data_IF_564801245130
#
_entry.id   IF_564801245130
#
_cell.length_a   1.000
_cell.length_b   1.000
_cell.length_c   1.000
_cell.angle_alpha   90.00
_cell.angle_beta   90.00
_cell.angle_gamma   90.00
#
_symmetry.space_group_name_H-M   'P 1'
#
loop_
_entity.id
_entity.type
_entity.pdbx_description
1 polymer ?
#
# COMPACT_ATOMS: atom_id res chain seq x y z
N UNK A 1 5.44 -20.81 -0.27
CA UNK A 1 3.75 -20.05 0.34
C UNK A 1 3.47 -19.58 1.77
N UNK A 2 3.76 -18.03 1.61
CA UNK A 2 3.12 -17.91 3.57
C UNK A 2 2.03 -17.52 3.61
N UNK A 3 1.47 -18.59 4.53
CA UNK A 3 0.07 -19.01 4.65
C UNK A 3 -0.84 -17.24 4.80
N UNK A 4 0.14 -16.38 5.66
CA UNK A 4 -0.27 -15.11 6.34
C UNK A 4 0.23 -13.73 5.90
N UNK A 5 -0.74 -12.52 5.60
CA UNK A 5 0.09 -11.60 4.89
C UNK A 5 0.82 -10.79 6.28
N UNK A 6 1.97 -9.87 5.69
CA UNK A 6 2.29 -9.08 7.12
C UNK A 6 1.24 -8.22 7.29
N UNK A 7 1.21 -7.20 8.95
CA UNK A 7 0.49 -6.95 8.89
C UNK A 7 -0.53 -5.50 8.30
N UNK A 8 1.25 -5.07 6.97
CA UNK A 8 0.90 -3.77 6.36
C UNK A 8 1.17 -4.17 5.18
N UNK A 9 0.22 -3.98 4.24
CA UNK A 9 0.68 -4.04 2.71
C UNK A 9 0.12 -2.83 1.78
N UNK A 10 1.07 -2.34 1.02
CA UNK A 10 1.21 -0.88 0.00
C UNK A 10 0.84 0.48 1.13
N UNK A 11 1.35 0.01 2.39
CA UNK A 11 0.76 1.33 3.34
C UNK A 11 -0.71 1.25 3.71
N UNK A 12 -1.61 0.37 3.83
CA UNK A 12 -2.50 -0.08 4.22
C UNK A 12 -2.28 -1.45 5.24
N UNK A 13 -3.54 -1.35 6.01
CA UNK A 13 -3.65 -2.60 7.37
C UNK A 13 -4.44 -3.69 6.80
N UNK A 14 -4.19 -4.85 6.43
CA UNK A 14 -4.53 -5.85 6.03
C UNK A 14 -5.48 -5.89 7.68
N UNK A 15 -7.12 -6.33 6.58
CA UNK A 15 -8.62 -6.48 7.44
C UNK A 15 -8.60 -8.18 6.95
N UNK A 16 -9.08 -7.90 6.27
CA UNK A 16 -9.16 -9.70 5.33
C UNK A 16 -8.25 -10.27 4.41
N UNK A 17 -8.30 -11.54 4.07
CA UNK A 17 -7.03 -11.98 3.18
C UNK A 17 -7.36 -13.70 2.41
N UNK A 18 -7.43 -13.88 1.37
CA UNK A 18 -7.36 -15.45 0.86
C UNK A 18 -6.49 -15.60 0.51
N UNK A 19 -5.91 -16.83 0.52
CA UNK A 19 -5.04 -17.78 -0.09
C UNK A 19 -6.15 -19.09 -1.17
N UNK A 20 -5.92 -18.43 -2.52
CA UNK A 20 -6.27 -18.60 -3.60
C UNK A 20 -6.41 -20.51 -3.77
N UNK A 21 -7.23 -21.12 -3.90
CA UNK A 21 -6.75 -22.87 -3.77
C UNK A 21 -7.90 -23.71 -5.57
N UNK A 22 -7.80 -24.54 -5.38
CA UNK A 22 -8.53 -24.94 -6.58
C UNK A 22 -10.01 -25.03 -6.47
N UNK A 23 -10.14 -24.45 -5.61
CA UNK A 23 -12.08 -24.42 -5.19
C UNK A 23 -12.14 -22.82 -6.06
N UNK A 24 -11.50 -21.53 -6.00
CA UNK A 24 -11.29 -20.27 -6.68
C UNK A 24 -11.23 -20.92 -8.32
N UNK A 25 -12.08 -20.17 -9.47
CA UNK A 25 -12.01 -20.13 -10.50
C UNK A 25 -12.03 -18.62 -10.73
N UNK A 26 -10.82 -18.17 -11.37
CA UNK A 26 -10.53 -17.01 -12.59
C UNK A 26 -11.32 -16.89 -13.52
N UNK A 27 -12.03 -15.57 -13.63
CA UNK A 27 -13.49 -15.36 -14.73
C UNK A 27 -13.01 -15.24 -15.98
N UNK A 28 -11.35 -15.18 -15.88
CA UNK A 28 -10.75 -14.85 -17.32
C UNK A 28 -10.34 -13.41 -17.60
N UNK A 29 -11.43 -12.62 -16.68
CA UNK A 29 -10.86 -11.11 -17.02
C UNK A 29 -11.51 -10.05 -15.69
N UNK A 30 -10.24 -9.51 -15.19
CA UNK A 30 -10.12 -8.34 -14.05
C UNK A 30 -10.02 -6.83 -13.89
N UNK A 31 -10.68 -6.26 -14.98
CA UNK A 31 -10.44 -5.17 -15.57
C UNK A 31 -9.10 -4.55 -15.01
N UNK A 32 -8.42 -5.09 -13.99
CA UNK A 32 -6.90 -4.78 -13.02
C UNK A 32 -5.91 -4.83 -14.59
N UNK A 33 -5.21 -3.52 -14.91
CA UNK A 33 -4.58 -3.44 -15.64
C UNK A 33 -3.40 -2.75 -14.55
N UNK A 34 -2.17 -3.46 -15.11
CA UNK A 34 -0.92 -2.79 -14.65
C UNK A 34 0.30 -2.57 -15.39
N UNK A 35 1.23 -1.81 -15.11
CA UNK A 35 2.45 -1.34 -15.94
C UNK A 35 3.09 -0.17 -15.81
N UNK A 36 3.92 0.05 -16.45
CA UNK A 36 4.70 1.52 -16.59
C UNK A 36 4.63 2.18 -17.91
N UNK A 37 4.69 3.78 -17.77
CA UNK A 37 5.20 4.36 -19.15
C UNK A 37 5.74 3.92 -20.35
N UNK A 38 6.93 2.79 -19.94
CA UNK A 38 7.54 2.24 -21.03
C UNK A 38 7.56 1.29 -21.62
N UNK A 39 6.66 0.52 -20.54
CA UNK A 39 6.14 -0.83 -21.07
C UNK A 39 4.98 -1.14 -21.49
N UNK A 40 4.12 -0.06 -21.33
CA UNK A 40 2.51 0.11 -21.62
C UNK A 40 1.89 -0.62 -20.45
N UNK A 41 0.47 -0.65 -20.33
CA UNK A 41 -0.58 -1.28 -19.26
C UNK A 41 -0.95 -2.88 -20.38
N UNK A 42 -1.03 -3.84 -19.25
CA UNK A 42 -1.21 -5.20 -19.42
C UNK A 42 -2.31 -5.46 -18.16
N UNK A 43 -3.20 -6.31 -18.38
CA UNK A 43 -4.00 -6.83 -17.48
C UNK A 43 -3.21 -7.91 -16.66
N UNK A 44 -3.24 -7.78 -15.33
CA UNK A 44 -2.50 -8.68 -14.42
C UNK A 44 -2.81 -9.88 -14.57
N UNK A 45 -3.59 -10.46 -14.94
CA UNK A 45 -4.23 -12.22 -14.33
C UNK A 45 -4.71 -12.12 -13.61
N UNK A 46 -4.69 -13.96 -13.36
CA UNK A 46 -5.09 -14.37 -11.94
C UNK A 46 -3.51 -14.30 -11.16
N UNK A 47 -3.84 -14.17 -9.52
CA UNK A 47 -3.19 -13.91 -8.48
C UNK A 47 -3.34 -15.06 -7.65
N UNK A 48 -2.51 -15.52 -6.67
CA UNK A 48 -2.85 -16.68 -5.74
C UNK A 48 -2.77 -15.90 -4.56
N UNK A 49 -2.84 -14.94 -4.13
CA UNK A 49 -3.44 -14.60 -2.96
C UNK A 49 -3.82 -12.83 -3.01
N UNK A 50 -4.96 -12.55 -2.40
CA UNK A 50 -5.98 -11.76 -2.18
C UNK A 50 -6.14 -10.95 -0.58
N UNK A 51 -5.77 -9.35 -0.86
CA UNK A 51 -5.92 -8.95 0.55
C UNK A 51 -6.44 -7.86 0.49
N UNK A 52 -7.50 -7.81 1.32
CA UNK A 52 -8.52 -6.77 1.44
C UNK A 52 -7.86 -5.55 3.02
N UNK A 53 -7.78 -4.08 2.09
CA UNK A 53 -6.63 -3.56 2.94
C UNK A 53 -7.35 -1.96 3.18
N UNK A 54 -7.26 -1.74 4.54
CA UNK A 54 -7.65 -0.24 4.95
C UNK A 54 -6.23 1.04 4.47
N UNK A 55 -6.31 1.80 3.78
CA UNK A 55 -4.75 2.91 3.71
C UNK A 55 -4.74 3.48 4.91
N UNK A 56 -3.44 3.54 5.94
CA UNK A 56 -3.46 4.18 7.22
C UNK A 56 -3.75 5.63 7.20
N UNK A 57 -3.51 6.45 5.86
CA UNK A 57 -3.45 7.32 5.62
C UNK A 57 -4.77 8.20 5.09
N UNK A 58 -5.30 7.55 4.18
CA UNK A 58 -6.79 7.79 4.02
C UNK A 58 -7.83 7.07 4.29
N UNK A 59 -7.68 6.08 5.17
CA UNK A 59 -8.90 5.17 5.48
C UNK A 59 -9.52 4.35 5.02
N UNK A 60 -9.07 4.50 3.24
CA UNK A 60 -9.79 4.02 1.73
C UNK A 60 -9.94 2.32 1.85
N UNK A 61 -10.81 1.64 1.95
CA UNK A 61 -10.63 -0.04 1.47
C UNK A 61 -10.28 0.09 -0.09
N UNK A 62 -9.69 -1.48 0.06
CA UNK A 62 -8.76 -1.51 -1.09
C UNK A 62 -8.64 -2.90 -1.26
N UNK A 63 -8.56 -3.86 -2.27
CA UNK A 63 -8.63 -5.00 -2.69
C UNK A 63 -7.19 -4.89 -3.64
N UNK A 64 -6.34 -5.85 -2.68
CA UNK A 64 -4.64 -6.20 -3.11
C UNK A 64 -4.82 -7.45 -3.90
N UNK A 65 -3.97 -7.31 -4.81
CA UNK A 65 -3.80 -8.84 -5.43
C UNK A 65 -2.06 -9.25 -5.51
N UNK A 66 -1.77 -10.59 -4.73
CA UNK A 66 -0.62 -10.68 -4.02
C UNK A 66 0.00 -11.61 -5.51
N UNK A 67 1.21 -11.90 -4.99
CA UNK A 67 2.03 -13.15 -5.23
C UNK A 67 1.70 -13.86 -4.02
N UNK A 68 2.56 -15.06 -3.81
CA UNK A 68 2.64 -16.39 -2.75
C UNK A 68 3.40 -15.94 -1.77
N UNK A 69 3.99 -14.84 -1.74
CA UNK A 69 5.30 -14.15 -0.89
C UNK A 69 4.51 -13.03 -0.65
N UNK A 70 3.14 -12.52 -0.71
CA UNK A 70 2.36 -11.03 -0.58
C UNK A 70 3.24 -9.95 -1.39
N UNK A 71 3.99 -10.19 -2.26
CA UNK A 71 4.23 -8.84 -2.99
C UNK A 71 2.94 -8.61 -3.65
N UNK A 72 2.51 -6.88 -3.47
CA UNK A 72 0.92 -6.48 -4.30
C UNK A 72 2.18 -6.04 -5.63
N UNK A 73 1.20 -6.77 -6.58
CA UNK A 73 1.02 -7.33 -7.84
C UNK A 73 0.62 -6.03 -8.58
N UNK A 74 -0.96 -5.66 -7.98
CA UNK A 74 -2.19 -4.81 -7.97
C UNK A 74 -2.99 -4.65 -7.27
N UNK A 75 -3.74 -3.14 -7.60
CA UNK A 75 -4.59 -2.74 -6.21
C UNK A 75 -5.99 -2.10 -7.01
N UNK A 76 -6.87 -2.75 -6.78
CA UNK A 76 -8.39 -2.20 -6.39
C UNK A 76 -8.60 -1.35 -5.85
N UNK A 77 -8.97 -0.25 -5.89
CA UNK A 77 -9.30 0.73 -5.01
C UNK A 77 -10.89 1.35 -4.98
N UNK A 78 -11.38 2.48 -4.36
CA UNK A 78 -12.29 2.86 -4.20
C UNK A 78 -13.03 2.18 -3.20
N UNK A 79 -13.34 1.85 -2.39
CA UNK A 79 -14.38 0.58 -2.21
C UNK A 79 -14.66 1.41 -0.92
N UNK A 80 -16.80 1.83 -0.83
CA UNK A 80 -16.82 2.26 0.32
C UNK A 80 -17.01 1.32 1.78
N UNK A 81 -16.33 -0.30 1.29
CA UNK A 81 -16.57 -1.05 2.33
C UNK A 81 -16.23 -2.78 2.27
N UNK A 82 -15.65 -3.58 2.91
CA UNK A 82 -15.15 -4.52 2.79
C UNK A 82 -15.76 -5.64 2.24
N UNK A 83 -17.09 -5.28 2.13
CA UNK A 83 -18.10 -6.15 1.43
C UNK A 83 -18.57 -6.07 0.09
N UNK A 84 -18.48 -4.70 -0.38
CA UNK A 84 -17.82 -4.28 -1.80
C UNK A 84 -16.60 -5.01 -2.37
N UNK A 85 -15.91 -4.74 -1.56
CA UNK A 85 -14.32 -5.08 -2.00
C UNK A 85 -14.40 -6.98 -2.09
N UNK A 86 -15.19 -7.77 -1.52
CA UNK A 86 -15.34 -8.79 -2.03
C UNK A 86 -16.34 -9.51 -2.77
N UNK A 87 -17.16 -8.46 -2.80
CA UNK A 87 -18.25 -8.66 -4.04
C UNK A 87 -17.36 -8.42 -5.20
N UNK A 88 -16.54 -7.40 -5.45
CA UNK A 88 -15.46 -7.52 -6.90
C UNK A 88 -14.17 -8.49 -6.55
N UNK A 89 -14.02 -9.17 -5.89
CA UNK A 89 -13.04 -9.84 -5.97
C UNK A 89 -14.28 -11.22 -6.24
N UNK A 90 -15.17 -11.26 -6.24
CA UNK A 90 -15.83 -12.88 -6.50
C UNK A 90 -16.37 -12.57 -7.91
N UNK A 91 -16.86 -11.35 -8.01
CA UNK A 91 -16.72 -10.95 -9.77
C UNK A 91 -15.77 -11.64 -10.84
N UNK A 92 -14.43 -11.43 -10.18
CA UNK A 92 -12.76 -11.98 -10.94
C UNK A 92 -12.63 -13.26 -10.34
N UNK A 93 -12.80 -14.00 -9.53
CA UNK A 93 -12.32 -14.59 -8.78
C UNK A 93 -13.77 -15.90 -7.97
N UNK A 94 -14.60 -16.39 -8.83
CA UNK A 94 -15.80 -17.32 -8.43
C UNK A 94 -15.12 -18.32 -7.47
N UNK A 95 -15.50 -18.52 -6.28
CA UNK A 95 -15.76 -19.27 -5.22
C UNK A 95 -14.87 -18.61 -3.95
N UNK A 96 -14.36 -17.47 -4.02
CA UNK A 96 -13.46 -16.80 -3.30
C UNK A 96 -13.86 -16.87 -2.15
N UNK A 97 -15.67 -15.94 -1.84
CA UNK A 97 -16.58 -15.95 -1.11
C UNK A 97 -15.70 -16.93 0.34
N UNK A 98 -15.78 -18.19 0.10
CA UNK A 98 -15.50 -19.40 0.87
C UNK A 98 -14.12 -19.14 1.34
N UNK A 99 -13.12 -18.56 0.74
CA UNK A 99 -11.27 -17.98 1.14
C UNK A 99 -11.24 -17.17 2.18
N UNK A 100 -11.96 -16.80 2.78
CA UNK A 100 -12.14 -14.89 3.48
C UNK A 100 -11.47 -16.02 4.82
N UNK A 101 -10.15 -14.80 5.03
CA UNK A 101 -10.18 -14.90 6.54
C UNK A 101 -10.03 -13.50 7.07
N UNK A 102 -9.92 -13.58 8.20
CA UNK A 102 -9.98 -12.35 9.10
C UNK A 102 -8.69 -12.54 9.73
N UNK A 103 -7.80 -10.96 8.89
CA UNK A 103 -6.59 -10.60 9.64
C UNK A 103 -6.37 -10.88 10.96
N UNK A 104 -7.26 -10.24 11.73
CA UNK A 104 -6.58 -9.84 13.45
C UNK A 104 -5.92 -9.06 13.56
N UNK A 105 -5.67 -8.13 12.73
CA UNK A 105 -4.81 -7.09 12.80
C UNK A 105 -5.21 -6.13 13.64
N UNK A 106 -4.79 -5.20 14.50
CA UNK A 106 -5.49 -4.00 14.84
C UNK A 106 -4.91 -2.80 14.37
N UNK A 107 -5.84 -1.43 14.45
CA UNK A 107 -4.47 -0.46 13.63
C UNK A 107 -3.48 0.00 14.43
N UNK A 108 -2.83 -0.22 15.62
CA UNK A 108 -1.76 0.11 16.21
C UNK A 108 -0.93 -1.12 16.14
N UNK A 109 -1.05 -1.95 15.81
CA UNK A 109 -0.13 -2.94 15.33
C UNK A 109 0.23 -2.91 13.75
N UNK A 110 -0.68 -1.99 13.24
CA UNK A 110 -0.36 -2.04 11.35
C UNK A 110 0.45 -0.81 11.75
N UNK A 111 0.26 0.22 13.16
CA UNK A 111 1.13 1.64 12.85
C UNK A 111 2.49 0.97 13.38
N UNK A 112 2.76 0.07 14.61
CA UNK A 112 3.76 -0.30 14.84
C UNK A 112 4.53 -1.08 13.56
N UNK A 113 3.95 -1.85 13.34
CA UNK A 113 4.96 -2.84 11.91
C UNK A 113 5.12 -1.52 11.05
N UNK A 114 4.58 -0.91 10.83
CA UNK A 114 5.01 0.26 9.79
C UNK A 114 5.92 1.12 10.15
N UNK A 115 6.11 1.63 11.35
CA UNK A 115 7.06 1.98 12.06
C UNK A 115 8.62 2.30 11.86
N UNK A 116 8.21 0.47 12.60
CA UNK A 116 9.69 -0.39 12.40
C UNK A 116 10.20 -0.45 11.09
N UNK A 117 8.90 -1.53 10.18
CA UNK A 117 9.36 -0.79 9.08
C UNK A 117 10.38 -0.11 8.00
N UNK A 118 9.88 0.89 8.30
CA UNK A 118 10.65 2.85 7.41
C UNK A 118 12.07 3.04 8.40
N UNK A 119 11.96 2.11 10.10
CA UNK A 119 12.65 2.74 10.89
C UNK A 119 14.42 3.76 10.36
N UNK A 120 14.72 2.74 9.53
CA UNK A 120 15.95 2.81 9.23
C UNK A 120 15.64 3.82 7.93
N UNK A 121 15.02 4.28 7.38
CA UNK A 121 15.02 5.23 6.39
C UNK A 121 13.65 6.48 6.76
N UNK A 122 13.85 6.90 7.94
CA UNK A 122 13.00 8.56 8.48
C UNK A 122 14.04 9.22 7.65
N UNK A 123 13.21 10.40 7.52
CA UNK A 123 14.09 11.58 7.30
C UNK A 123 14.64 12.26 8.82
N UNK A 124 16.17 12.65 8.39
CA UNK A 124 16.93 13.13 9.33
C UNK A 124 16.75 14.26 10.24
N UNK A 125 15.25 15.31 9.13
CA UNK A 125 14.88 16.33 9.52
C UNK A 125 13.71 16.58 10.03
N UNK A 126 12.57 15.66 9.99
CA UNK A 126 11.13 15.90 10.17
C UNK A 126 10.80 14.67 10.81
N UNK A 127 11.67 13.33 11.05
CA UNK A 127 11.19 11.95 11.46
C UNK A 127 10.31 11.23 10.70
N UNK A 128 9.48 11.66 8.96
CA UNK A 128 8.37 11.59 8.71
C UNK A 128 9.30 9.98 7.82
N UNK A 129 8.51 9.26 7.59
CA UNK A 129 9.02 7.81 7.15
C UNK A 129 8.19 8.17 5.83
N UNK A 130 8.88 6.95 4.77
CA UNK A 130 8.66 7.26 2.86
C UNK A 130 7.20 6.92 2.48
N UNK A 131 6.09 5.99 3.34
CA UNK A 131 4.81 6.39 2.80
C UNK A 131 4.43 8.21 3.50
N UNK A 132 5.44 8.93 3.85
CA UNK A 132 4.61 10.06 4.32
C UNK A 132 4.93 11.48 2.96
N UNK A 133 5.99 11.01 2.66
CA UNK A 133 6.03 12.23 1.53
C UNK A 133 6.41 11.51 0.10
N UNK A 134 6.80 12.06 -0.86
CA UNK A 134 7.15 11.97 -2.75
C UNK A 134 8.39 11.15 -2.67
N UNK A 135 9.46 12.17 -1.96
CA UNK A 135 11.19 12.01 -2.72
C UNK A 135 11.82 11.79 -1.28
N UNK A 136 13.13 11.18 -1.71
CA UNK A 136 13.98 11.11 -0.25
C UNK A 136 15.16 11.43 -1.23
N UNK A 137 16.01 12.53 -0.44
CA UNK A 137 17.73 12.30 -0.80
C UNK A 137 17.92 11.57 0.25
N UNK A 138 19.12 10.29 -0.28
CA UNK A 138 20.03 9.98 0.68
C UNK A 138 21.83 10.46 0.56
N UNK A 139 22.45 10.86 1.45
CA UNK A 139 23.91 11.78 1.17
C UNK A 139 24.87 11.39 2.17
N UNK A 140 25.95 10.65 2.64
CA UNK A 140 26.54 10.37 4.22
C UNK A 140 25.56 9.94 5.55
N UNK A 141 24.54 8.86 4.68
CA UNK A 141 23.36 8.26 6.11
C UNK A 141 22.44 9.56 6.41
N UNK A 142 22.73 10.76 5.68
CA UNK A 142 21.66 11.99 6.12
C UNK A 142 20.64 11.94 4.88
N UNK A 143 19.20 11.73 5.49
CA UNK A 143 18.20 11.43 4.24
C UNK A 143 16.72 13.08 4.61
N UNK A 144 16.99 13.50 3.77
CA UNK A 144 16.06 14.39 3.57
C UNK A 144 15.40 14.16 2.54
N UNK A 145 13.51 14.66 2.49
CA UNK A 145 12.38 14.12 1.98
C UNK A 145 11.99 15.85 1.49
N UNK A 146 11.13 15.41 0.64
CA UNK A 146 10.87 16.51 -0.46
C UNK A 146 9.86 17.71 0.68
N UNK A 147 9.71 17.12 1.32
CA UNK A 147 8.46 18.13 2.64
C UNK A 147 9.86 18.96 3.32
N UNK A 148 10.70 18.62 3.74
CA UNK A 148 11.51 19.28 4.32
C UNK A 148 12.64 20.44 3.08
N UNK A 149 12.83 19.84 2.47
CA UNK A 149 13.20 20.17 1.40
C UNK A 149 12.28 22.21 0.62
N UNK A 150 11.37 21.67 0.70
CA UNK A 150 10.38 22.76 0.50
C UNK A 150 10.00 23.54 1.36
N UNK A 151 10.17 23.61 2.58
CA UNK A 151 10.16 24.20 4.04
C UNK A 151 11.81 25.06 4.26
N UNK A 152 12.48 24.47 3.80
CA UNK A 152 14.12 25.38 3.58
C UNK A 152 14.08 25.75 2.51
N UNK A 153 13.66 25.95 1.45
CA UNK A 153 13.75 26.73 0.33
C UNK A 153 12.52 27.84 0.70
N UNK A 154 11.63 27.71 1.66
CA UNK A 154 10.84 28.99 1.58
C UNK A 154 11.54 30.15 2.84
N UNK A 155 12.63 29.40 4.03
CA UNK A 155 13.18 29.92 4.70
C UNK A 155 14.23 30.77 3.96
N UNK A 156 15.08 30.24 3.38
CA UNK A 156 15.67 30.71 1.86
C UNK A 156 15.66 32.11 1.57
N UNK A 157 14.44 31.87 1.04
CA UNK A 157 13.50 32.68 0.19
C UNK A 157 13.27 34.18 1.10
N UNK A 158 13.25 34.22 2.18
CA UNK A 158 12.98 35.09 3.23
C UNK A 158 13.93 36.30 3.70
N UNK A 159 13.58 37.59 2.94
CA UNK A 159 14.58 38.17 3.51
C UNK A 159 15.12 38.47 4.66
N UNK A 160 15.75 39.03 4.93
CA UNK A 160 15.93 39.35 6.70
C UNK A 160 15.21 40.85 6.60
N UNK A 161 14.78 40.67 7.64
CA UNK A 161 13.93 42.24 7.85
C UNK A 161 15.04 43.58 7.77
N UNK A 162 14.29 44.74 6.51
CA UNK A 162 14.89 45.57 6.91
C UNK A 162 15.67 46.37 7.81
N UNK A 163 16.47 46.16 8.53
CA UNK A 163 16.78 46.89 10.00
C UNK A 163 16.69 48.91 9.07
N UNK A 164 15.62 49.19 9.54
CA UNK A 164 15.05 50.86 9.32
C UNK A 164 15.03 51.62 10.70
#
# INVERSE_FOLDING_TARGET
MSEKPPPVLANARVLEYAVLDESVTYSGHSSLFVGNINEGLKELGPVPCLAIAQDLRTGEIMLLHCDEEWDVLGRGGGYDSTAKAKTSAERAYHGVSSCWMDAKISHEEALKFRDEMWAEQRCSFCDKIPPDFNKMIERNNVRICDLCIAEFQKILAEEPPSDE
#
